data_IF_694047593650
#
_entry.id   IF_694047593650
#
_cell.length_a   1.000
_cell.length_b   1.000
_cell.length_c   1.000
_cell.angle_alpha   90.00
_cell.angle_beta   90.00
_cell.angle_gamma   90.00
#
_symmetry.space_group_name_H-M   'P 1'
#
loop_
_entity.id
_entity.type
_entity.pdbx_description
1 polymer ?
#
# COMPACT_ATOMS: atom_id res chain seq x y z
N UNK A 1 32.26 -15.09 20.85
CA UNK A 1 32.35 -13.94 20.00
C UNK A 1 30.51 -13.67 20.13
N UNK A 2 30.21 -12.22 20.60
CA UNK A 2 28.94 -11.79 20.42
C UNK A 2 28.92 -11.43 19.31
N UNK A 3 27.12 -12.14 18.63
CA UNK A 3 26.85 -12.30 17.04
C UNK A 3 26.97 -10.22 16.87
N UNK A 4 26.06 -10.56 15.53
CA UNK A 4 26.06 -8.88 15.17
C UNK A 4 25.15 -8.45 15.65
N UNK A 5 25.08 -7.51 16.05
CA UNK A 5 24.09 -6.05 16.16
C UNK A 5 23.56 -6.04 15.61
N UNK A 6 21.89 -6.72 15.67
CA UNK A 6 20.65 -6.43 14.33
C UNK A 6 19.73 -5.17 15.39
N UNK A 7 19.47 -4.59 14.39
CA UNK A 7 18.36 -3.40 14.80
C UNK A 7 17.16 -3.45 14.88
N UNK A 8 16.03 -3.37 15.47
CA UNK A 8 14.88 -3.17 15.40
C UNK A 8 14.15 -2.36 15.58
N UNK A 9 12.84 -1.68 14.39
CA UNK A 9 12.33 -0.47 14.45
C UNK A 9 11.42 0.03 15.60
N UNK A 10 11.40 0.99 16.60
CA UNK A 10 10.93 1.06 17.63
C UNK A 10 10.04 2.58 16.71
N UNK A 11 8.57 2.77 17.23
CA UNK A 11 8.07 4.03 16.76
C UNK A 11 8.44 4.52 18.01
N UNK A 12 8.66 5.95 17.37
CA UNK A 12 9.27 7.39 18.33
C UNK A 12 8.07 8.14 18.10
N UNK A 13 7.61 8.40 19.77
CA UNK A 13 6.97 9.32 20.18
C UNK A 13 7.77 10.24 20.62
N UNK A 14 7.02 11.48 20.31
CA UNK A 14 7.45 12.94 20.41
C UNK A 14 8.47 12.76 21.71
N UNK A 15 9.09 13.37 22.23
CA UNK A 15 9.68 12.86 23.73
C UNK A 15 9.23 13.50 24.74
N UNK A 16 8.24 12.60 25.17
CA UNK A 16 7.72 12.81 26.44
C UNK A 16 8.80 12.44 27.65
N UNK A 17 9.33 13.42 28.44
CA UNK A 17 10.25 13.35 29.30
C UNK A 17 10.41 11.88 30.50
N UNK A 18 9.95 10.67 30.29
CA UNK A 18 9.64 9.80 30.85
C UNK A 18 10.23 8.39 30.38
N UNK A 19 11.64 7.69 30.95
CA UNK A 19 12.17 6.69 30.16
C UNK A 19 11.34 5.08 29.92
N UNK A 20 9.92 5.40 30.77
CA UNK A 20 9.39 4.28 30.68
C UNK A 20 8.46 4.54 29.20
N UNK A 21 8.16 4.83 28.44
CA UNK A 21 7.93 4.82 27.07
C UNK A 21 8.65 3.88 26.05
N UNK A 22 9.83 3.88 26.31
CA UNK A 22 10.39 3.27 25.47
C UNK A 22 10.55 1.57 25.38
N UNK A 23 10.31 1.28 26.56
CA UNK A 23 10.12 -0.19 26.72
C UNK A 23 8.35 -0.82 26.00
N UNK A 24 7.75 0.00 26.08
CA UNK A 24 6.56 -0.28 25.79
C UNK A 24 6.42 -0.58 24.33
N UNK A 25 7.26 0.97 23.46
CA UNK A 25 7.07 0.82 21.90
C UNK A 25 7.81 -0.48 21.47
N UNK A 26 9.31 -0.60 22.72
CA UNK A 26 9.89 -1.89 22.15
C UNK A 26 8.92 -3.03 21.80
N UNK A 27 8.37 -3.28 22.66
CA UNK A 27 7.28 -4.97 23.42
C UNK A 27 6.22 -5.07 21.90
N UNK A 28 5.82 -3.86 21.63
CA UNK A 28 4.54 -3.61 20.44
C UNK A 28 5.38 -3.92 19.03
N UNK A 29 6.80 -3.60 18.96
CA UNK A 29 7.66 -3.85 17.50
C UNK A 29 7.63 -5.52 17.77
N UNK A 30 8.35 -5.40 19.00
CA UNK A 30 8.71 -6.99 19.00
C UNK A 30 7.53 -8.18 18.93
N UNK A 31 6.18 -7.98 19.18
CA UNK A 31 5.13 -8.54 18.99
C UNK A 31 4.57 -8.48 17.53
N UNK A 32 4.75 -7.27 16.73
CA UNK A 32 4.58 -6.93 15.59
C UNK A 32 5.90 -7.86 14.99
N UNK A 33 7.15 -8.00 15.03
CA UNK A 33 7.90 -9.02 14.41
C UNK A 33 7.46 -10.15 14.79
N UNK A 34 6.94 -10.58 15.78
CA UNK A 34 6.60 -12.04 16.38
C UNK A 34 5.48 -12.44 15.25
N UNK A 35 4.58 -11.56 14.76
CA UNK A 35 3.49 -11.55 14.18
C UNK A 35 3.93 -12.02 12.70
N UNK A 36 4.69 -11.28 12.30
CA UNK A 36 5.53 -11.19 10.81
C UNK A 36 6.32 -12.37 11.05
N UNK A 37 7.02 -13.04 11.50
CA UNK A 37 7.67 -14.15 11.86
C UNK A 37 7.01 -15.32 11.84
N UNK A 38 5.60 -15.51 12.10
CA UNK A 38 4.76 -16.32 12.38
C UNK A 38 3.95 -16.56 10.98
N UNK A 39 3.59 -15.43 10.23
CA UNK A 39 3.44 -15.71 8.73
C UNK A 39 4.51 -16.27 7.95
N UNK A 40 5.70 -15.85 8.08
CA UNK A 40 6.73 -16.48 7.29
C UNK A 40 8.19 -16.22 8.44
N UNK A 41 8.43 -17.56 9.13
CA UNK A 41 9.32 -17.57 9.87
C UNK A 41 10.75 -17.88 9.24
N UNK A 42 10.71 -17.60 7.78
CA UNK A 42 12.16 -17.43 6.80
C UNK A 42 12.69 -15.26 6.65
N UNK A 43 11.85 -14.70 7.24
CA UNK A 43 12.00 -13.26 7.08
C UNK A 43 12.96 -13.04 8.15
N UNK A 44 14.24 -12.02 7.36
CA UNK A 44 15.12 -11.68 8.74
C UNK A 44 14.28 -10.40 9.59
N UNK A 45 15.05 -9.98 10.67
CA UNK A 45 15.06 -8.37 11.83
C UNK A 45 15.04 -7.93 10.42
N UNK A 46 15.94 -7.60 9.11
CA UNK A 46 15.84 -6.51 8.06
C UNK A 46 14.88 -6.13 7.79
N UNK A 47 14.46 -7.20 6.61
CA UNK A 47 12.82 -7.67 5.97
C UNK A 47 11.58 -6.74 7.04
N UNK A 48 11.68 -7.74 7.72
CA UNK A 48 10.30 -7.06 9.01
C UNK A 48 10.77 -5.16 9.30
N UNK A 49 12.02 -5.13 9.68
CA UNK A 49 12.00 -3.40 10.03
C UNK A 49 11.68 -3.00 8.36
N UNK A 50 12.20 -3.32 6.71
CA UNK A 50 11.68 -2.71 5.88
C UNK A 50 10.23 -2.80 5.80
N UNK A 51 9.48 -3.82 6.05
CA UNK A 51 8.12 -3.76 6.10
C UNK A 51 7.51 -2.97 7.02
N UNK A 52 7.47 -2.65 8.42
CA UNK A 52 7.40 -1.30 9.24
C UNK A 52 7.38 -0.32 8.81
N UNK A 53 8.65 0.12 8.21
CA UNK A 53 9.41 1.32 7.92
C UNK A 53 8.51 1.89 6.31
N UNK A 54 8.29 0.81 5.70
CA UNK A 54 7.68 1.39 4.38
C UNK A 54 5.54 1.46 4.55
N UNK A 55 5.53 0.82 5.51
CA UNK A 55 3.81 0.73 5.98
C UNK A 55 3.20 2.10 6.58
N UNK A 56 4.38 3.22 6.35
CA UNK A 56 3.86 4.07 6.82
C UNK A 56 4.52 5.38 6.78
N UNK A 57 4.31 6.69 6.41
CA UNK A 57 5.16 8.18 6.31
C UNK A 57 4.96 8.76 7.94
N UNK A 58 3.95 8.23 8.89
CA UNK A 58 3.84 8.56 10.05
C UNK A 58 4.21 7.61 10.95
N UNK A 59 5.55 8.02 11.99
CA UNK A 59 6.44 7.04 12.84
C UNK A 59 5.55 6.48 13.55
N UNK A 60 4.24 7.45 14.54
CA UNK A 60 3.45 7.01 14.99
C UNK A 60 1.99 5.78 14.56
N UNK A 61 2.36 5.28 13.33
CA UNK A 61 1.42 4.52 12.35
C UNK A 61 2.16 3.46 11.81
N UNK A 62 3.21 3.53 12.17
CA UNK A 62 4.21 1.98 11.35
C UNK A 62 3.40 0.80 11.54
N UNK A 63 3.64 0.59 12.94
CA UNK A 63 3.01 -0.54 13.57
C UNK A 63 1.27 -0.86 13.31
N UNK A 64 0.29 0.30 13.63
CA UNK A 64 -0.72 0.20 12.97
C UNK A 64 -1.19 -0.37 11.70
N UNK A 65 -0.55 0.67 10.66
CA UNK A 65 -0.07 -0.03 9.50
C UNK A 65 0.16 -1.71 8.85
N UNK A 66 1.46 -1.45 9.61
CA UNK A 66 1.60 -3.12 9.36
C UNK A 66 0.90 -4.45 9.70
N UNK A 67 0.26 -4.27 10.88
CA UNK A 67 -0.82 -5.34 11.09
C UNK A 67 -2.40 -4.99 10.56
N UNK A 68 -2.52 -4.05 10.17
CA UNK A 68 -4.04 -3.71 9.19
C UNK A 68 -4.15 -4.46 7.96
N UNK A 69 -2.49 -4.51 7.37
CA UNK A 69 -2.26 -5.09 6.04
C UNK A 69 -2.55 -6.61 6.08
N UNK A 70 -1.97 -7.42 7.16
CA UNK A 70 -2.03 -8.78 7.78
C UNK A 70 -3.86 -8.96 8.31
N UNK A 71 -4.19 -8.04 9.10
CA UNK A 71 -5.71 -7.71 9.82
C UNK A 71 -6.31 -8.02 8.33
N UNK A 72 -6.72 -7.01 7.36
CA UNK A 72 -7.58 -7.21 5.98
C UNK A 72 -7.29 -8.12 5.57
N UNK A 73 -6.76 -9.28 6.05
CA UNK A 73 -6.42 -10.04 4.58
C UNK A 73 -6.74 -11.25 5.07
N UNK A 74 -6.42 -11.40 6.24
CA UNK A 74 -6.91 -12.77 7.09
C UNK A 74 -8.15 -12.49 8.08
N UNK A 75 -8.56 -11.43 8.31
CA UNK A 75 -9.49 -11.99 9.14
C UNK A 75 -10.92 -10.99 8.78
N UNK A 76 -11.22 -11.82 8.71
CA UNK A 76 -13.45 -11.44 7.87
C UNK A 76 -13.86 -10.02 8.34
N UNK A 77 -13.99 -8.45 7.69
CA UNK A 77 -14.43 -8.21 8.93
C UNK A 77 -13.47 -6.94 9.60
N UNK A 78 -12.15 -7.13 9.57
CA UNK A 78 -11.20 -6.57 10.14
C UNK A 78 -11.31 -4.95 10.22
N UNK A 79 -11.10 -4.30 11.71
CA UNK A 79 -11.33 -3.14 11.62
C UNK A 79 -10.14 -2.45 11.39
N UNK A 80 -9.76 -1.37 10.31
CA UNK A 80 -8.43 -0.94 10.05
C UNK A 80 -8.11 0.10 11.15
N UNK A 81 -7.07 -0.13 11.08
CA UNK A 81 -6.03 1.08 12.10
C UNK A 81 -5.01 1.29 11.24
N UNK A 82 -5.26 2.82 11.07
CA UNK A 82 -3.98 3.86 10.05
C UNK A 82 -3.79 4.75 10.41
N UNK A 83 -4.31 4.96 11.78
CA UNK A 83 -3.69 6.36 12.62
C UNK A 83 -3.01 6.00 13.69
N UNK A 84 -3.10 6.69 14.91
CA UNK A 84 -2.75 6.60 16.41
C UNK A 84 -3.68 5.97 17.49
N UNK A 85 -4.75 5.01 16.90
CA UNK A 85 -5.97 4.11 17.29
C UNK A 85 -5.42 3.56 18.08
N UNK A 86 -4.09 3.15 18.75
CA UNK A 86 -2.94 1.92 19.26
C UNK A 86 -3.01 2.81 20.47
N UNK A 87 -2.73 4.33 20.35
CA UNK A 87 -2.30 5.03 21.23
C UNK A 87 -3.36 5.39 22.53
N UNK A 88 -4.39 5.72 21.35
CA UNK A 88 -5.87 5.82 22.77
C UNK A 88 -6.39 4.53 23.62
N UNK A 89 -6.14 2.89 23.19
CA UNK A 89 -6.09 1.73 23.68
C UNK A 89 -5.25 0.82 22.45
N UNK A 90 -4.14 0.33 23.68
CA UNK A 90 -3.24 -0.61 23.18
C UNK A 90 -3.48 -1.68 22.88
N UNK A 91 -4.24 -2.05 24.20
CA UNK A 91 -4.75 -3.53 24.21
C UNK A 91 -5.14 -4.34 22.91
N UNK A 92 -6.01 -2.97 21.91
CA UNK A 92 -6.36 -3.27 20.60
C UNK A 92 -4.98 -3.71 19.35
N UNK A 93 -4.19 -3.32 19.66
CA UNK A 93 -3.03 -3.92 19.06
C UNK A 93 -2.67 -5.69 19.50
N UNK A 94 -2.75 -5.73 20.64
CA UNK A 94 -2.92 -7.18 20.89
C UNK A 94 -3.97 -8.01 20.44
N UNK A 95 -5.16 -7.71 20.73
CA UNK A 95 -6.25 -7.95 20.08
C UNK A 95 -6.42 -8.23 18.57
N UNK A 96 -5.95 -7.76 17.97
CA UNK A 96 -5.32 -7.68 16.18
C UNK A 96 -4.46 -8.52 16.04
N UNK A 97 -3.29 -8.54 16.63
CA UNK A 97 -1.90 -9.74 16.66
C UNK A 97 -2.98 -10.88 16.80
N UNK A 98 -3.88 -11.46 17.90
CA UNK A 98 -4.15 -12.61 18.80
C UNK A 98 -5.46 -13.06 17.43
N UNK A 99 -6.42 -11.95 17.01
CA UNK A 99 -7.19 -12.62 15.88
C UNK A 99 -6.16 -13.10 14.82
N UNK A 100 -5.24 -12.07 14.28
CA UNK A 100 -4.85 -12.63 13.36
C UNK A 100 -3.88 -14.09 13.34
N UNK A 101 -3.18 -14.17 14.65
CA UNK A 101 -2.94 -15.78 15.19
C UNK A 101 -3.98 -16.55 14.54
N UNK A 102 -4.90 -16.39 15.53
CA UNK A 102 -6.04 -17.84 15.27
C UNK A 102 -6.25 -17.98 13.90
N UNK A 103 -6.50 -16.93 12.54
CA UNK A 103 -6.14 -17.02 11.63
C UNK A 103 -5.34 -18.21 10.75
N UNK A 104 -4.01 -17.77 11.43
CA UNK A 104 -2.72 -18.29 10.85
C UNK A 104 -2.67 -20.10 11.59
N UNK A 105 -3.01 -20.47 12.84
CA UNK A 105 -3.54 -21.38 12.81
C UNK A 105 -3.65 -22.71 12.00
N UNK A 106 -4.57 -22.28 10.62
CA UNK A 106 -4.78 -23.31 9.83
C UNK A 106 -4.64 -23.35 8.38
N UNK A 107 -3.65 -22.30 8.45
CA UNK A 107 -2.92 -21.60 7.02
C UNK A 107 -1.32 -22.14 6.70
N UNK A 108 -0.63 -22.94 6.18
CA UNK A 108 0.31 -23.07 6.14
C UNK A 108 0.94 -22.84 4.15
N UNK A 109 2.29 -22.66 4.52
CA UNK A 109 3.10 -22.36 2.80
C UNK A 109 2.96 -21.02 2.53
N UNK A 110 2.69 -20.24 3.76
CA UNK A 110 2.47 -18.83 3.37
C UNK A 110 4.59 -17.95 3.19
N UNK A 111 4.38 -16.76 2.83
CA UNK A 111 5.75 -16.59 2.35
C UNK A 111 5.68 -15.30 1.93
N UNK A 112 6.22 -14.05 2.49
CA UNK A 112 5.96 -12.82 2.20
C UNK A 112 7.29 -12.30 1.54
N UNK A 113 7.07 -11.30 0.24
CA UNK A 113 7.65 -11.38 -0.92
C UNK A 113 7.55 -9.51 -0.25
N UNK A 114 8.71 -9.15 0.64
CA UNK A 114 8.73 -7.69 0.72
C UNK A 114 9.04 -6.14 -0.61
N UNK A 115 8.40 -5.72 -0.68
CA UNK A 115 9.24 -4.68 -1.97
C UNK A 115 10.06 -3.40 -1.32
N UNK A 116 10.70 -3.79 -0.82
CA UNK A 116 12.06 -2.74 -0.36
C UNK A 116 12.83 -3.68 0.13
N UNK A 117 14.10 -3.37 -0.36
CA UNK A 117 15.55 -4.12 0.42
C UNK A 117 15.90 -3.06 1.42
N UNK A 118 16.75 -3.53 2.44
CA UNK A 118 17.41 -3.20 3.34
C UNK A 118 18.93 -3.19 3.05
N UNK A 119 19.88 -2.28 3.14
CA UNK A 119 21.16 -2.65 2.78
C UNK A 119 21.94 -2.63 3.77
N UNK A 120 23.62 -2.90 4.31
CA UNK A 120 23.85 -3.32 5.49
C UNK A 120 24.27 -2.12 6.13
N UNK A 121 24.14 -0.97 5.88
CA UNK A 121 23.87 0.50 6.32
C UNK A 121 22.51 0.66 7.49
N UNK A 122 21.64 -0.18 6.24
CA UNK A 122 19.62 0.16 7.51
C UNK A 122 19.46 0.44 6.58
N UNK A 123 19.98 1.69 5.38
CA UNK A 123 18.96 1.69 4.77
C UNK A 123 17.85 1.57 3.63
N UNK A 124 16.61 1.31 4.07
CA UNK A 124 15.79 0.81 3.41
C UNK A 124 15.43 1.54 1.84
N UNK A 125 15.13 0.74 0.58
CA UNK A 125 15.05 1.50 -0.25
C UNK A 125 14.03 0.14 -1.38
N UNK A 126 12.78 1.24 -2.03
CA UNK A 126 11.85 0.39 -2.79
C UNK A 126 12.24 -0.68 -3.87
N UNK A 127 11.94 -1.49 -4.05
CA UNK A 127 12.07 -2.19 -5.23
C UNK A 127 11.81 -1.37 -6.45
N UNK A 128 12.18 -1.79 -7.74
CA UNK A 128 11.56 -1.00 -9.10
C UNK A 128 10.48 -1.14 -9.20
N UNK A 129 9.60 -0.41 -9.60
CA UNK A 129 8.27 -0.37 -9.97
C UNK A 129 8.18 -2.04 -11.32
N UNK A 130 9.11 -2.41 -11.88
CA UNK A 130 9.25 -3.27 -12.81
C UNK A 130 9.24 -4.80 -12.52
N UNK A 131 9.73 -4.93 -11.39
CA UNK A 131 10.60 -5.80 -10.88
C UNK A 131 9.23 -6.44 -10.11
N UNK A 132 8.14 -5.94 -9.30
CA UNK A 132 6.50 -6.24 -8.83
C UNK A 132 5.78 -5.99 -9.61
N UNK A 133 5.72 -5.46 -10.85
CA UNK A 133 4.83 -5.46 -12.29
C UNK A 133 5.07 -6.95 -12.29
N UNK A 134 6.03 -7.04 -13.18
CA UNK A 134 6.74 -8.28 -13.13
C UNK A 134 5.54 -9.75 -12.81
N UNK A 135 5.94 -9.39 -11.37
CA UNK A 135 5.14 -10.69 -10.52
C UNK A 135 4.22 -10.67 -10.46
N UNK A 136 3.33 -9.11 -10.28
CA UNK A 136 1.75 -9.39 -10.42
C UNK A 136 1.43 -9.67 -11.47
N UNK A 137 1.69 -9.50 -12.62
CA UNK A 137 1.01 -10.86 -13.90
C UNK A 137 0.96 -12.07 -13.48
N UNK A 138 1.52 -12.62 -12.87
CA UNK A 138 1.41 -13.98 -12.82
C UNK A 138 0.53 -14.41 -11.33
N UNK A 139 0.69 -13.94 -9.92
CA UNK A 139 0.51 -14.07 -8.94
C UNK A 139 -0.56 -12.60 -8.04
N UNK A 140 -1.50 -13.55 -7.95
CA UNK A 140 -2.21 -12.62 -7.47
C UNK A 140 -2.22 -12.06 -6.15
N UNK A 141 -1.21 -12.25 -5.15
CA UNK A 141 -1.08 -11.80 -4.24
C UNK A 141 0.02 -10.55 -4.29
N UNK A 142 0.47 -10.85 -5.28
CA UNK A 142 1.17 -8.87 -5.55
C UNK A 142 -0.10 -8.18 -5.85
N UNK A 143 -1.22 -8.66 -7.03
CA UNK A 143 -1.93 -8.05 -7.23
C UNK A 143 -2.88 -7.57 -5.87
N UNK A 144 -3.37 -8.28 -4.79
CA UNK A 144 -3.58 -7.98 -3.95
C UNK A 144 -2.93 -6.52 -3.26
N UNK A 145 -1.68 -7.00 -3.19
CA UNK A 145 -0.68 -6.04 -2.51
C UNK A 145 -0.83 -4.50 -3.29
N UNK A 146 -0.75 -4.47 -4.70
CA UNK A 146 -0.74 -3.37 -4.72
C UNK A 146 -2.54 -2.41 -5.14
N UNK A 147 -3.49 -3.04 -4.93
CA UNK A 147 -4.98 -2.70 -5.20
C UNK A 147 -4.74 -2.02 -3.45
N UNK A 148 -4.51 -2.77 -2.83
CA UNK A 148 -4.07 -2.64 -0.80
C UNK A 148 -3.43 -1.52 -0.62
N UNK A 149 -2.16 -1.18 -1.87
CA UNK A 149 -0.59 -0.19 -1.32
C UNK A 149 -0.19 -0.82 -0.40
N UNK A 150 -0.09 -1.96 -0.27
CA UNK A 150 0.68 -2.59 1.08
C UNK A 150 2.07 -3.21 0.08
N UNK A 151 3.17 -2.96 1.37
CA UNK A 151 4.77 -2.81 1.34
C UNK A 151 5.09 -3.93 0.88
N UNK A 152 4.65 -5.29 0.83
CA UNK A 152 4.74 -6.63 0.81
C UNK A 152 3.36 -7.16 0.07
N UNK A 153 3.88 -8.27 -0.33
CA UNK A 153 2.83 -9.50 -0.79
C UNK A 153 3.05 -10.52 0.30
N UNK A 154 1.87 -11.10 0.57
CA UNK A 154 1.71 -12.59 1.19
C UNK A 154 1.28 -13.87 0.50
N UNK A 155 2.63 -14.23 -0.71
CA UNK A 155 2.27 -15.91 -0.94
C UNK A 155 1.83 -16.49 -0.17
N UNK A 156 0.54 -17.45 -0.95
CA UNK A 156 0.06 -18.45 -0.57
C UNK A 156 -0.93 -19.11 -1.60
N UNK A 157 -1.39 -20.39 -1.14
CA UNK A 157 -2.28 -20.60 -2.20
C UNK A 157 -3.52 -19.52 -2.98
N UNK A 158 -3.75 -19.13 -3.98
CA UNK A 158 -5.01 -18.59 -4.76
C UNK A 158 -6.00 -18.09 -3.90
N UNK A 159 -6.60 -19.43 -3.50
CA UNK A 159 -8.04 -19.51 -2.65
C UNK A 159 -7.98 -18.64 -1.28
N UNK A 160 -7.16 -18.33 -1.12
CA UNK A 160 -7.10 -17.03 0.18
C UNK A 160 -7.35 -15.60 0.12
N UNK A 161 -7.35 -15.44 -1.64
CA UNK A 161 -7.81 -14.42 -2.35
C UNK A 161 -9.30 -14.35 -2.86
N UNK A 162 -10.09 -15.57 -2.77
CA UNK A 162 -11.32 -15.48 -3.96
C UNK A 162 -12.55 -14.86 -2.91
N UNK A 163 -12.03 -14.21 -1.70
CA UNK A 163 -12.85 -13.07 -0.92
C UNK A 163 -13.10 -11.96 -1.38
N UNK A 164 -11.74 -11.30 -1.83
CA UNK A 164 -11.44 -10.13 -2.69
C UNK A 164 -11.28 -10.25 -4.02
N UNK A 165 -12.07 -11.13 -5.03
CA UNK A 165 -11.98 -11.36 -6.36
C UNK A 165 -13.33 -11.95 -6.84
N UNK A 166 -14.39 -11.68 -6.02
CA UNK A 166 -15.53 -12.21 -6.33
C UNK A 166 -16.45 -11.90 -7.93
N UNK A 167 -15.67 -10.41 -8.06
CA UNK A 167 -16.21 -10.17 -9.35
C UNK A 167 -14.80 -9.67 -10.48
N UNK A 168 -13.66 -10.47 -9.66
CA UNK A 168 -12.35 -10.61 -10.52
C UNK A 168 -11.51 -8.73 -10.55
N UNK A 169 -11.86 -8.34 -9.30
CA UNK A 169 -11.16 -7.01 -8.61
C UNK A 169 -9.57 -6.98 -8.89
N UNK A 170 -9.25 -8.65 -8.73
CA UNK A 170 -7.96 -8.72 -8.40
C UNK A 170 -7.38 -9.78 -10.16
N UNK A 171 -8.28 -9.80 -11.11
CA UNK A 171 -8.17 -10.69 -12.17
C UNK A 171 -7.96 -9.47 -13.34
N UNK A 172 -6.26 -10.05 -14.02
CA UNK A 172 -5.79 -9.18 -15.41
C UNK A 172 -6.88 -8.47 -16.35
N UNK A 173 -6.63 -7.81 -16.91
CA UNK A 173 -7.92 -6.85 -18.02
C UNK A 173 -7.70 -7.95 -19.06
N UNK A 174 -8.44 -8.58 -19.48
CA UNK A 174 -8.46 -9.52 -21.33
C UNK A 174 -9.15 -8.43 -22.17
N UNK A 175 -8.47 -8.07 -23.22
CA UNK A 175 -9.41 -7.01 -24.26
C UNK A 175 -10.67 -8.15 -25.24
N UNK A 176 -9.86 -9.19 -25.32
CA UNK A 176 -10.71 -10.26 -26.13
C UNK A 176 -12.14 -10.77 -25.49
N UNK A 177 -12.49 -10.81 -24.02
CA UNK A 177 -13.46 -11.29 -23.28
C UNK A 177 -13.93 -10.39 -22.77
N UNK A 178 -13.33 -8.84 -22.61
CA UNK A 178 -13.84 -7.99 -21.42
C UNK A 178 -13.60 -8.36 -19.82
N UNK A 179 -13.32 -9.72 -19.68
CA UNK A 179 -13.39 -9.74 -18.09
C UNK A 179 -11.95 -9.07 -17.35
N UNK A 180 -12.10 -9.27 -16.59
CA UNK A 180 -11.46 -8.98 -15.39
C UNK A 180 -11.31 -7.56 -14.87
N UNK A 181 -10.31 -6.48 -14.24
CA UNK A 181 -10.33 -5.07 -13.88
C UNK A 181 -8.64 -4.27 -14.03
N UNK A 182 -7.80 -5.51 -13.97
CA UNK A 182 -6.52 -4.63 -14.12
C UNK A 182 -5.55 -4.69 -15.05
N UNK A 183 -5.78 -3.39 -15.98
CA UNK A 183 -5.34 -3.11 -17.17
C UNK A 183 -3.35 -3.44 -17.19
N UNK A 184 -2.80 -3.55 -18.02
CA UNK A 184 -1.67 -3.20 -18.15
C UNK A 184 -1.30 -2.14 -17.67
N UNK A 185 -1.61 -0.74 -18.18
CA UNK A 185 -1.78 0.53 -17.49
C UNK A 185 -1.88 0.70 -16.12
N UNK A 186 -2.92 0.00 -15.64
CA UNK A 186 -3.14 0.10 -13.94
C UNK A 186 -2.15 -0.37 -13.40
N UNK A 187 -1.99 -1.75 -13.89
CA UNK A 187 -0.96 -2.06 -12.86
C UNK A 187 0.93 -1.49 -12.93
N UNK A 188 1.43 -1.10 -14.38
CA UNK A 188 2.82 0.32 -14.17
C UNK A 188 2.25 1.06 -13.18
N UNK A 189 1.63 1.79 -13.22
CA UNK A 189 1.00 3.24 -12.61
C UNK A 189 1.08 2.57 -10.71
N UNK A 190 0.17 1.57 -10.74
CA UNK A 190 -0.15 1.40 -8.91
C UNK A 190 0.89 0.67 -8.60
N UNK A 191 2.00 0.07 -9.37
CA UNK A 191 3.33 -0.31 -9.31
C UNK A 191 4.40 0.83 -8.75
N UNK A 192 4.17 2.09 -9.75
CA UNK A 192 5.00 3.38 -9.43
C UNK A 192 4.79 4.07 -8.38
N UNK A 193 3.18 3.72 -8.08
CA UNK A 193 2.50 4.78 -7.29
C UNK A 193 2.64 4.09 -5.76
N UNK A 194 3.18 2.87 -5.76
CA UNK A 194 3.84 2.11 -4.58
C UNK A 194 4.79 2.07 -3.94
N UNK A 195 5.74 2.08 -5.04
CA UNK A 195 7.12 2.55 -5.27
C UNK A 195 7.46 3.98 -4.37
N UNK A 196 6.84 5.09 -4.96
CA UNK A 196 7.06 6.30 -4.44
C UNK A 196 6.35 6.77 -3.03
N UNK A 197 5.07 5.71 -2.80
CA UNK A 197 4.55 5.81 -1.28
C UNK A 197 5.39 5.50 -0.41
N UNK A 198 6.30 4.09 -0.64
CA UNK A 198 7.45 3.39 0.10
C UNK A 198 8.48 4.70 0.09
N UNK A 199 8.85 5.12 -0.64
CA UNK A 199 9.61 6.47 -0.82
C UNK A 199 9.58 7.85 0.38
N UNK A 200 8.26 7.77 -0.31
CA UNK A 200 7.61 8.78 0.69
C UNK A 200 7.57 8.31 2.49
N UNK A 201 7.25 7.32 2.71
CA UNK A 201 7.31 6.33 3.58
C UNK A 201 8.73 6.30 4.25
N UNK A 202 9.87 5.86 3.49
CA UNK A 202 11.35 5.90 4.85
C UNK A 202 11.74 7.17 4.22
N UNK A 203 11.15 8.16 3.87
CA UNK A 203 11.94 9.64 3.94
C UNK A 203 10.88 10.71 3.90
N UNK A 204 10.08 10.14 5.69
CA UNK A 204 8.88 11.44 6.70
C UNK A 204 7.89 12.19 5.84
N UNK A 205 8.13 11.35 4.59
CA UNK A 205 6.57 12.62 3.60
C UNK A 205 7.31 13.16 2.50
N UNK A 206 8.71 12.96 2.16
CA UNK A 206 9.60 13.12 1.23
C UNK A 206 9.16 12.13 -0.20
N UNK A 207 9.05 12.13 -1.46
CA UNK A 207 9.51 11.87 -2.30
C UNK A 207 9.91 12.02 -4.20
N UNK A 208 9.98 11.54 -5.15
CA UNK A 208 10.33 12.02 -6.33
C UNK A 208 9.81 12.11 -7.43
N UNK A 209 8.22 11.69 -7.10
CA UNK A 209 7.27 11.48 -7.60
C UNK A 209 7.16 12.63 -8.96
N UNK A 210 7.42 12.95 -9.68
CA UNK A 210 7.06 13.80 -11.03
C UNK A 210 5.50 13.45 -12.00
N UNK A 211 4.73 12.35 -11.83
CA UNK A 211 3.45 11.86 -11.67
C UNK A 211 2.82 12.35 -10.12
N UNK A 212 1.52 13.40 -10.60
CA UNK A 212 0.31 13.03 -9.66
C UNK A 212 0.08 11.94 -9.40
N UNK A 213 -0.04 11.05 -8.02
CA UNK A 213 -1.07 9.55 -7.59
C UNK A 213 -2.22 9.72 -6.98
N UNK A 214 -3.19 9.78 -6.80
CA UNK A 214 -3.88 9.89 -6.09
C UNK A 214 -5.10 8.62 -6.22
N UNK A 215 -5.25 8.06 -4.88
CA UNK A 215 -5.71 6.76 -4.42
C UNK A 215 -7.12 7.38 -3.47
N UNK A 216 -8.29 6.72 -3.78
CA UNK A 216 -9.70 7.69 -3.34
C UNK A 216 -9.82 6.41 -2.34
N UNK A 217 -9.56 5.30 -2.57
CA UNK A 217 -10.16 3.78 -1.08
C UNK A 217 -9.12 4.14 -0.44
N UNK A 218 -7.90 4.75 -0.10
CA UNK A 218 -7.16 4.94 0.98
C UNK A 218 -6.86 6.61 1.67
N UNK A 219 -7.71 7.35 0.13
CA UNK A 219 -6.92 8.40 0.84
C UNK A 219 -5.64 9.19 0.59
N UNK A 220 -4.57 8.16 -0.31
CA UNK A 220 -3.09 8.51 -0.40
C UNK A 220 -3.17 9.47 -1.15
N UNK A 221 -2.02 10.56 -1.36
CA UNK A 221 -1.42 11.35 -2.44
C UNK A 221 -0.03 11.08 -2.55
N UNK A 222 0.73 10.90 -3.80
CA UNK A 222 1.66 11.01 -4.57
C UNK A 222 1.96 11.72 -5.04
N UNK A 223 3.05 13.07 -4.32
CA UNK A 223 3.41 14.24 -5.43
C UNK A 223 4.89 14.80 -4.62
N UNK A 224 5.38 15.03 -5.95
CA UNK A 224 6.79 15.59 -5.60
C UNK A 224 6.47 17.18 -4.95
N UNK A 225 6.62 17.40 -3.54
CA UNK A 225 6.21 18.80 -3.20
C UNK A 225 6.90 19.97 -3.40
N UNK A 226 6.30 21.03 -3.54
CA UNK A 226 7.16 21.97 -4.06
C UNK A 226 7.65 22.00 -5.80
N UNK A 227 6.78 21.11 -6.43
CA UNK A 227 7.06 21.23 -8.20
C UNK A 227 5.84 22.39 -8.35
N UNK A 228 6.35 22.98 -9.46
CA UNK A 228 5.45 24.14 -9.52
C UNK A 228 5.40 24.15 -11.56
N UNK A 229 4.69 22.73 -11.94
CA UNK A 229 4.62 22.52 -13.38
C UNK A 229 3.47 21.48 -13.34
N UNK A 230 3.25 21.42 -15.12
CA UNK A 230 2.22 20.76 -14.91
C UNK A 230 2.27 19.02 -15.06
N UNK A 231 1.69 18.43 -14.17
CA UNK A 231 1.98 17.31 -14.31
C UNK A 231 1.15 16.27 -15.08
N UNK A 232 1.26 15.03 -14.89
CA UNK A 232 0.71 13.65 -15.59
C UNK A 232 -0.19 13.48 -14.29
N UNK A 233 -1.56 13.30 -14.20
CA UNK A 233 -2.74 13.04 -12.81
C UNK A 233 -3.03 11.63 -13.71
N UNK A 234 -2.71 10.59 -12.06
CA UNK A 234 -3.49 9.60 -11.70
C UNK A 234 -4.19 8.96 -10.90
N UNK A 235 -5.39 8.68 -11.38
CA UNK A 235 -6.22 8.87 -10.18
C UNK A 235 -7.24 7.56 -10.47
N UNK A 236 -6.90 6.56 -8.88
CA UNK A 236 -7.23 5.29 -8.93
C UNK A 236 -8.91 5.58 -7.55
N UNK A 237 -10.01 5.37 -8.14
CA UNK A 237 -11.26 5.65 -7.39
C UNK A 237 -11.40 4.73 -6.64
N UNK A 238 -12.56 4.29 -6.02
CA UNK A 238 -12.55 3.28 -5.09
C UNK A 238 -13.66 2.08 -5.25
N UNK A 239 -14.43 1.61 -4.43
CA UNK A 239 -15.85 1.03 -4.79
C UNK A 239 -17.26 1.67 -4.51
N UNK A 240 -16.68 3.20 -4.12
CA UNK A 240 -17.94 3.95 -3.92
C UNK A 240 -17.94 4.59 -5.14
N UNK A 241 -19.40 4.81 -6.04
CA UNK A 241 -19.61 6.23 -6.44
C UNK A 241 -19.11 7.47 -6.59
N UNK A 242 -17.90 8.09 -7.22
CA UNK A 242 -17.50 9.44 -7.01
C UNK A 242 -16.84 10.40 -8.21
N UNK A 243 -16.97 11.52 -8.10
CA UNK A 243 -15.93 12.59 -9.24
C UNK A 243 -14.46 12.40 -9.34
N UNK A 244 -13.86 11.35 -10.56
CA UNK A 244 -12.79 11.67 -10.77
C UNK A 244 -12.04 12.60 -11.35
N UNK A 245 -11.17 13.19 -11.29
CA UNK A 245 -11.06 14.65 -11.89
C UNK A 245 -9.34 14.24 -12.24
N UNK A 246 -9.58 14.71 -13.70
CA UNK A 246 -7.84 14.94 -13.86
C UNK A 246 -7.29 15.92 -13.39
N UNK A 247 -5.74 16.49 -13.28
CA UNK A 247 -5.05 17.48 -13.06
C UNK A 247 -5.86 18.64 -14.28
N UNK A 248 -5.57 19.62 -13.11
CA UNK A 248 -6.17 20.99 -13.98
C UNK A 248 -4.56 21.71 -13.64
N UNK A 249 -3.65 22.75 -14.30
CA UNK A 249 -2.83 23.55 -14.27
C UNK A 249 -3.52 24.90 -14.14
N UNK A 250 -3.75 25.51 -13.29
CA UNK A 250 -4.14 26.71 -13.32
C UNK A 250 -3.78 28.27 -13.65
N UNK A 251 -2.99 28.09 -14.92
CA UNK A 251 -2.17 28.99 -15.15
C UNK A 251 -2.38 29.06 -16.61
N UNK A 252 -1.48 29.84 -17.46
CA UNK A 252 -1.40 30.26 -18.89
C UNK A 252 -0.93 28.91 -19.32
N UNK A 253 0.14 27.81 -18.78
CA UNK A 253 0.66 26.52 -19.26
C UNK A 253 -0.29 25.87 -19.87
N UNK A 254 -1.42 26.01 -18.79
CA UNK A 254 -2.84 24.37 -19.14
C UNK A 254 -2.24 23.49 -18.24
N UNK A 255 -3.46 22.35 -18.34
CA UNK A 255 -2.80 21.21 -18.84
C UNK A 255 -2.34 20.46 -19.41
N UNK A 256 -1.33 19.62 -19.73
CA UNK A 256 -0.49 19.05 -21.09
C UNK A 256 -0.67 17.37 -21.03
N UNK A 257 -1.31 17.13 -19.97
CA UNK A 257 -0.87 15.89 -20.20
C UNK A 257 -2.47 14.58 -20.34
N UNK A 258 -2.20 13.79 -20.45
CA UNK A 258 -3.03 12.65 -20.88
C UNK A 258 -3.61 11.60 -19.56
N UNK A 259 -4.63 12.19 -18.89
CA UNK A 259 -4.52 11.95 -17.55
C UNK A 259 -5.08 10.50 -17.25
N UNK A 260 -4.82 10.09 -16.64
CA UNK A 260 -5.43 8.30 -15.85
C UNK A 260 -6.62 8.55 -14.86
N UNK A 261 -7.71 7.94 -15.25
CA UNK A 261 -9.21 7.88 -14.59
C UNK A 261 -9.39 6.11 -14.34
N UNK A 262 -8.91 5.97 -13.41
CA UNK A 262 -9.17 4.14 -13.26
C UNK A 262 -10.30 4.02 -12.12
N UNK A 263 -12.31 4.21 -12.28
CA UNK A 263 -13.38 3.86 -11.66
C UNK A 263 -13.04 2.92 -10.72
N UNK A 264 -12.72 1.93 -10.94
CA UNK A 264 -12.87 0.57 -9.94
C UNK A 264 -13.93 0.15 -9.80
N UNK A 265 -14.73 0.45 -8.81
CA UNK A 265 -16.24 -0.13 -8.62
C UNK A 265 -16.77 1.28 -8.53
N UNK A 266 -18.57 1.20 -8.03
CA UNK A 266 -18.82 2.23 -7.76
C UNK A 266 -19.42 2.86 -9.24
N UNK A 267 -20.60 3.80 -9.30
CA UNK A 267 -21.38 5.07 -10.40
C UNK A 267 -20.35 6.10 -10.87
N UNK A 268 -19.13 6.37 -11.26
CA UNK A 268 -18.39 7.33 -10.94
C UNK A 268 -18.44 7.87 -12.15
N UNK A 269 -18.25 9.50 -12.09
CA UNK A 269 -18.28 10.28 -13.31
C UNK A 269 -16.84 10.83 -13.50
N UNK A 270 -16.25 10.69 -14.45
CA UNK A 270 -15.47 10.71 -15.00
C UNK A 270 -14.88 12.18 -15.92
N UNK A 271 -14.11 12.92 -15.28
CA UNK A 271 -13.85 14.98 -15.82
C UNK A 271 -12.36 14.60 -15.82
N UNK A 272 -12.51 14.63 -17.30
CA UNK A 272 -11.03 13.90 -17.81
C UNK A 272 -9.75 15.79 -18.41
N UNK A 273 -10.25 16.80 -17.50
CA UNK A 273 -10.12 18.02 -18.07
C UNK A 273 -10.23 18.55 -19.30
N UNK A 274 -8.86 19.59 -19.98
CA UNK A 274 -9.01 20.14 -21.47
C UNK A 274 -8.71 19.02 -22.36
N UNK A 275 -8.15 17.99 -22.22
CA UNK A 275 -7.39 16.82 -23.07
C UNK A 275 -7.70 15.64 -22.80
N UNK A 276 -8.05 14.99 -23.29
CA UNK A 276 -8.76 13.75 -23.17
C UNK A 276 -7.91 12.56 -22.17
N UNK A 277 -9.02 11.87 -21.08
CA UNK A 277 -8.14 11.09 -20.56
C UNK A 277 -8.52 9.43 -21.25
N UNK A 278 -7.30 9.19 -21.29
CA UNK A 278 -7.46 7.34 -21.58
C UNK A 278 -8.23 6.81 -20.90
N UNK A 279 -9.71 5.68 -21.37
CA UNK A 279 -10.77 5.59 -20.39
C UNK A 279 -10.42 3.99 -20.57
N UNK A 280 -10.34 3.32 -19.61
CA UNK A 280 -10.11 1.82 -19.56
C UNK A 280 -11.15 1.03 -18.38
N UNK A 281 -12.06 0.93 -19.20
CA UNK A 281 -13.57 0.52 -18.57
C UNK A 281 -13.63 -0.78 -17.98
N UNK A 282 -14.13 -0.72 -16.44
CA UNK A 282 -14.93 -1.74 -16.47
C UNK A 282 -16.05 -0.77 -15.22
N UNK A 283 -17.61 -0.14 -16.40
CA UNK A 283 -18.24 0.07 -16.13
C UNK A 283 -18.51 1.16 -15.57
N UNK A 284 -19.99 2.11 -16.32
CA UNK A 284 -20.67 3.15 -15.77
C UNK A 284 -19.85 4.63 -16.08
N UNK A 285 -18.86 4.75 -16.35
CA UNK A 285 -17.76 6.18 -16.50
C UNK A 285 -18.39 6.69 -17.77
N UNK A 286 -18.85 7.96 -17.63
CA UNK A 286 -19.10 9.16 -18.76
C UNK A 286 -18.29 10.17 -18.56
N UNK A 287 -17.58 10.41 -19.59
CA UNK A 287 -16.92 11.97 -19.58
C UNK A 287 -18.23 12.93 -19.49
N UNK A 288 -17.59 14.10 -19.14
CA UNK A 288 -18.20 15.10 -19.11
C UNK A 288 -17.09 16.09 -19.67
N UNK A 289 -17.37 16.87 -20.67
CA UNK A 289 -16.28 18.13 -21.41
C UNK A 289 -17.36 19.62 -20.89
#
# INVERSE_FOLDING_TARGET
>A
MIGDIQVISIEDQAPSLWANHYMVNTVDSLAVYNLFAQVDSTLTIDEVTGIIRASSNKADHTLESAVTALGKLFVTGFTPRTGSEYDANRDNLYTDIDKITDELENISGLSIEVFATTDAEGKVTPFSPSAIETQARNNIAYRYALVNLNPFAVVGPDSMYDDFNQNGELDIFDPSTGDGQLSDKYLTYRTEMLSFLIEKSINDGANQSIIRFEDKASGEVVLQQGLNAPQLGVVFGSEQGEELNGTSFPDSRGDKFNDRLYGMGGNDTLLCGVLSAELTMSEAARCIQ
#
